data_IF_784889838126
#
_entry.id   IF_784889838126
#
_cell.length_a   1.000
_cell.length_b   1.000
_cell.length_c   1.000
_cell.angle_alpha   90.00
_cell.angle_beta   90.00
_cell.angle_gamma   90.00
#
_symmetry.space_group_name_H-M   'P 1'
#
loop_
_entity.id
_entity.type
_entity.pdbx_description
1 polymer ?
#
# COMPACT_ATOMS: atom_id res chain seq x y z
N UNK A 1 1.89 56.52 -0.83
CA UNK A 1 0.35 56.03 -1.08
C UNK A 1 0.36 55.85 -2.51
N UNK A 2 0.07 54.83 -2.40
CA UNK A 2 -0.93 53.39 -2.51
C UNK A 2 0.03 52.16 -2.42
N UNK A 3 -0.28 51.34 -1.85
CA UNK A 3 -0.10 49.46 -1.80
C UNK A 3 -0.71 49.11 -3.27
N UNK A 4 0.03 48.13 -3.58
CA UNK A 4 -0.88 46.84 -4.01
C UNK A 4 0.25 45.55 -4.05
N UNK A 5 -0.22 44.95 -3.33
CA UNK A 5 0.48 43.54 -3.17
C UNK A 5 -0.04 42.45 -4.30
N UNK A 6 0.83 42.02 -5.22
CA UNK A 6 0.48 41.24 -5.74
C UNK A 6 0.82 39.86 -5.48
N UNK A 7 -0.23 39.01 -5.11
CA UNK A 7 -0.04 37.71 -4.16
C UNK A 7 0.48 36.83 -4.86
N UNK A 8 1.44 36.47 -4.50
CA UNK A 8 2.15 34.61 -4.70
C UNK A 8 1.28 33.81 -4.45
N UNK A 9 0.55 33.31 -5.28
CA UNK A 9 -0.65 31.73 -5.28
C UNK A 9 0.73 31.20 -5.27
N UNK A 10 1.06 30.97 -4.00
CA UNK A 10 1.79 29.26 -3.85
C UNK A 10 0.97 28.38 -3.67
N UNK A 11 0.38 27.76 -5.22
CA UNK A 11 0.06 26.48 -5.51
C UNK A 11 1.09 25.72 -4.73
N UNK A 12 1.10 25.16 -3.29
CA UNK A 12 1.52 24.19 -2.75
C UNK A 12 1.00 23.18 -3.94
N UNK A 13 1.41 22.45 -4.69
CA UNK A 13 1.52 21.19 -5.15
C UNK A 13 1.82 20.22 -4.22
N UNK A 14 1.51 19.24 -3.70
CA UNK A 14 2.18 18.17 -3.15
C UNK A 14 2.79 17.44 -4.34
N UNK A 15 3.36 17.97 -4.31
CA UNK A 15 4.69 16.73 -4.92
C UNK A 15 4.38 15.49 -4.31
N UNK A 16 3.71 15.17 -4.90
CA UNK A 16 3.87 13.19 -4.73
C UNK A 16 5.22 12.75 -5.13
N UNK A 17 6.14 12.90 -4.49
CA UNK A 17 7.24 11.92 -5.23
C UNK A 17 7.31 10.76 -5.74
N UNK A 18 7.52 10.60 -7.08
CA UNK A 18 7.37 9.54 -7.58
C UNK A 18 8.13 8.56 -7.20
N UNK A 19 8.03 7.44 -6.61
CA UNK A 19 9.04 6.56 -5.99
C UNK A 19 10.12 6.67 -7.01
N UNK A 20 11.48 6.37 -6.68
CA UNK A 20 12.92 6.37 -7.65
C UNK A 20 12.15 4.78 -8.32
N UNK A 21 13.01 5.16 -9.30
CA UNK A 21 12.81 3.89 -10.25
C UNK A 21 13.68 3.03 -10.02
N UNK A 22 14.67 2.89 -9.34
CA UNK A 22 15.82 2.12 -8.74
C UNK A 22 14.79 1.36 -7.50
N UNK A 23 13.98 2.02 -6.70
CA UNK A 23 13.21 1.26 -5.98
C UNK A 23 12.38 0.49 -6.03
N UNK A 24 11.64 0.76 -7.52
CA UNK A 24 10.67 -0.48 -7.97
C UNK A 24 11.61 -1.73 -8.60
N UNK A 25 13.18 -1.19 -9.60
CA UNK A 25 14.01 -2.65 -9.83
C UNK A 25 13.99 -3.52 -8.70
N UNK A 26 14.92 -2.66 -7.26
CA UNK A 26 15.22 -3.86 -6.19
C UNK A 26 13.80 -4.62 -5.65
N UNK A 27 13.03 -3.72 -5.25
CA UNK A 27 11.56 -4.72 -4.62
C UNK A 27 10.89 -4.93 -5.43
N UNK A 28 10.77 -5.44 -6.49
CA UNK A 28 9.78 -5.61 -7.88
C UNK A 28 9.01 -6.97 -6.89
N UNK A 29 10.41 -8.28 -6.95
CA UNK A 29 10.27 -9.26 -6.38
C UNK A 29 9.16 -9.74 -4.77
N UNK A 30 9.59 -8.83 -3.99
CA UNK A 30 9.40 -8.56 -2.34
C UNK A 30 7.87 -7.80 -2.77
N UNK A 31 7.64 -6.86 -3.08
CA UNK A 31 6.47 -6.33 -3.72
C UNK A 31 4.99 -7.09 -4.35
N UNK A 32 5.76 -8.15 -5.22
CA UNK A 32 4.97 -9.27 -5.89
C UNK A 32 4.27 -9.84 -5.08
N UNK A 33 5.38 -10.55 -4.24
CA UNK A 33 4.91 -11.82 -3.60
C UNK A 33 4.21 -10.94 -2.38
N UNK A 34 4.49 -10.27 -1.66
CA UNK A 34 3.30 -9.38 -0.87
C UNK A 34 2.06 -9.19 -1.79
N UNK A 35 1.82 -8.56 -2.77
CA UNK A 35 0.61 -8.33 -3.19
C UNK A 35 0.38 -9.43 -3.69
N UNK A 36 0.49 -10.56 -4.53
CA UNK A 36 -0.39 -11.99 -4.75
C UNK A 36 -0.43 -12.66 -3.42
N UNK A 37 -0.25 -12.13 -2.20
CA UNK A 37 -0.76 -13.10 -0.98
C UNK A 37 -1.77 -12.51 -0.98
N UNK A 38 -2.17 -10.75 -0.56
CA UNK A 38 -3.21 -10.53 0.13
C UNK A 38 -4.50 -9.82 -1.34
N UNK A 39 -3.81 -9.07 -2.32
CA UNK A 39 -5.04 -8.63 -3.40
C UNK A 39 -6.58 -9.27 -3.39
N UNK A 40 -5.98 -10.79 -3.38
CA UNK A 40 -7.62 -11.32 -3.65
C UNK A 40 -8.47 -11.33 -2.34
N UNK A 41 -7.71 -11.90 -1.22
CA UNK A 41 -8.59 -11.71 0.20
C UNK A 41 -9.03 -10.80 0.53
N UNK A 42 -8.75 -8.97 0.35
CA UNK A 42 -8.68 -7.77 0.65
C UNK A 42 -10.05 -7.63 -0.36
N UNK A 43 -10.03 -8.24 -1.93
CA UNK A 43 -11.31 -8.38 -2.38
C UNK A 43 -12.54 -8.79 -1.51
N UNK A 44 -12.29 -9.77 -1.53
CA UNK A 44 -13.32 -10.99 -0.54
C UNK A 44 -13.77 -10.22 0.69
N UNK A 45 -12.83 -10.02 1.72
CA UNK A 45 -13.20 -8.84 3.10
C UNK A 45 -14.24 -7.53 2.65
N UNK A 46 -13.71 -6.75 1.82
CA UNK A 46 -13.87 -6.01 1.16
C UNK A 46 -15.40 -6.07 0.69
N UNK A 47 -15.61 -7.09 -0.16
CA UNK A 47 -16.92 -7.64 -0.65
C UNK A 47 -18.08 -8.17 0.24
N UNK A 48 -17.52 -8.39 1.04
CA UNK A 48 -18.60 -8.93 2.29
C UNK A 48 -18.92 -7.64 3.35
N UNK A 49 -17.76 -6.62 3.64
CA UNK A 49 -18.14 -5.70 4.47
C UNK A 49 -18.84 -4.65 4.12
N UNK A 50 -18.90 -4.41 2.41
CA UNK A 50 -20.08 -3.37 1.74
C UNK A 50 -21.10 -4.73 0.89
N UNK A 51 -21.55 -5.43 1.38
CA UNK A 51 -22.69 -6.38 1.26
C UNK A 51 -23.43 -5.07 1.10
N UNK A 52 -23.79 -4.28 1.49
CA UNK A 52 -25.48 -3.56 1.81
C UNK A 52 -25.15 -2.13 0.84
N UNK A 53 -24.02 -2.16 0.12
CA UNK A 53 -23.37 -0.77 -0.23
C UNK A 53 -22.90 -1.54 -2.08
N UNK A 54 -23.92 -2.14 -3.08
CA UNK A 54 -23.44 -2.94 -3.58
C UNK A 54 -22.40 -1.90 -5.15
N UNK A 55 -22.95 -0.49 -5.04
CA UNK A 55 -22.57 0.23 -5.95
C UNK A 55 -21.09 1.04 -5.64
N UNK A 56 -20.88 1.18 -4.37
CA UNK A 56 -19.65 1.32 -3.74
C UNK A 56 -18.65 -0.11 -3.01
N UNK A 57 -19.12 -0.83 -3.27
CA UNK A 57 -18.42 -2.33 -3.45
C UNK A 57 -17.84 -2.12 -4.73
N UNK A 58 -18.24 -2.40 -5.75
CA UNK A 58 -17.97 -2.90 -7.30
C UNK A 58 -17.09 -1.23 -7.37
N UNK A 59 -17.29 -0.05 -7.19
CA UNK A 59 -16.81 0.85 -7.26
C UNK A 59 -14.98 0.78 -6.80
N UNK A 60 -15.02 0.16 -5.42
CA UNK A 60 -13.51 -0.15 -5.05
C UNK A 60 -13.33 -1.04 -5.78
N UNK A 61 -13.81 -2.33 -5.48
CA UNK A 61 -12.91 -3.44 -6.10
C UNK A 61 -12.67 -3.35 -7.44
N UNK A 62 -13.11 -2.66 -8.65
CA UNK A 62 -13.11 -2.01 -9.66
C UNK A 62 -11.52 -1.28 -10.01
N UNK A 63 -10.88 -1.20 -8.31
CA UNK A 63 -9.98 0.13 -8.95
C UNK A 63 -8.88 -0.80 -7.29
N UNK A 64 -9.17 -2.01 -6.98
CA UNK A 64 -8.20 -2.74 -6.18
C UNK A 64 -7.60 -4.06 -7.20
N UNK A 65 -6.16 -3.95 -7.71
CA UNK A 65 -5.50 -4.76 -8.51
C UNK A 65 -4.37 -5.00 -8.20
N UNK A 66 -3.19 -5.28 -8.75
CA UNK A 66 -2.32 -5.50 -8.59
C UNK A 66 -1.37 -4.77 -8.58
N UNK A 67 -1.27 -4.05 -9.73
CA UNK A 67 -1.18 -2.65 -9.99
C UNK A 67 -0.86 -1.53 -8.74
N UNK A 68 -2.08 -1.53 -8.66
CA UNK A 68 -2.15 -0.53 -7.93
C UNK A 68 -1.19 -0.87 -6.26
N UNK A 69 -1.82 -1.82 -6.22
CA UNK A 69 -1.33 -2.51 -4.73
C UNK A 69 0.60 -2.45 -4.91
N UNK A 70 1.37 -2.59 -5.97
CA UNK A 70 2.71 -2.50 -6.54
C UNK A 70 3.26 -0.92 -5.96
N UNK A 71 2.24 -0.21 -6.70
CA UNK A 71 2.43 1.29 -6.66
C UNK A 71 2.47 1.79 -4.85
N UNK A 72 1.25 1.56 -4.56
CA UNK A 72 1.42 1.96 -2.81
C UNK A 72 2.30 1.15 -2.60
N UNK A 73 2.96 0.04 -2.54
CA UNK A 73 4.11 -0.56 -1.99
C UNK A 73 5.34 0.31 -2.42
N UNK A 74 5.33 0.48 -3.73
CA UNK A 74 7.17 1.71 -4.25
C UNK A 74 6.73 2.80 -3.42
N UNK A 75 5.71 3.20 -3.29
CA UNK A 75 5.51 4.48 -2.44
C UNK A 75 5.95 4.25 -0.89
N UNK A 76 5.33 3.37 -0.58
CA UNK A 76 5.50 2.83 0.92
C UNK A 76 6.99 2.88 1.28
N UNK A 77 7.71 2.10 0.27
CA UNK A 77 9.12 1.54 0.43
C UNK A 77 9.88 2.87 0.75
N UNK A 78 9.87 4.04 -0.63
CA UNK A 78 10.31 4.77 -1.03
C UNK A 78 10.06 6.08 0.34
N UNK A 79 9.04 5.88 1.32
CA UNK A 79 8.95 6.43 2.45
C UNK A 79 9.48 5.88 3.63
N UNK A 80 9.83 4.46 3.80
CA UNK A 80 10.39 4.00 4.78
C UNK A 80 12.13 4.34 4.56
N UNK A 81 12.13 3.96 3.11
CA UNK A 81 14.22 4.58 3.34
C UNK A 81 14.35 5.34 3.76
N UNK A 82 13.74 6.43 3.54
CA UNK A 82 13.83 7.43 4.96
C UNK A 82 14.19 7.10 6.16
N UNK A 83 14.03 6.39 6.35
CA UNK A 83 14.21 6.09 8.38
C UNK A 83 14.00 4.90 8.62
N UNK A 84 14.78 3.87 8.07
CA UNK A 84 14.93 2.15 7.79
C UNK A 84 16.04 2.12 7.01
N UNK A 85 16.82 1.15 7.39
CA UNK A 85 18.14 0.23 6.65
C UNK A 85 17.14 -0.41 5.38
N UNK A 86 18.47 -0.55 4.15
CA UNK A 86 17.50 -1.49 3.26
C UNK A 86 16.92 -2.59 3.54
N UNK A 87 18.23 -3.21 4.18
CA UNK A 87 18.22 -4.55 4.38
C UNK A 87 16.90 -5.09 5.36
N UNK A 88 16.37 -3.77 6.36
CA UNK A 88 15.56 -4.06 7.35
C UNK A 88 14.09 -3.96 7.17
N UNK A 89 13.87 -3.32 5.98
CA UNK A 89 12.82 -3.44 4.79
C UNK A 89 12.47 -4.57 4.19
N UNK A 90 13.55 -5.18 3.58
CA UNK A 90 13.28 -6.53 2.63
C UNK A 90 13.37 -7.67 3.63
N UNK A 91 14.06 -7.88 4.86
CA UNK A 91 13.89 -8.78 5.63
C UNK A 91 12.35 -8.52 6.02
N UNK A 92 11.66 -7.37 6.52
CA UNK A 92 10.41 -7.30 7.12
C UNK A 92 9.36 -8.12 6.12
N UNK A 93 9.25 -7.74 4.58
CA UNK A 93 8.44 -7.76 4.03
C UNK A 93 8.73 -9.40 3.71
N UNK A 94 9.83 -10.05 3.21
CA UNK A 94 10.25 -11.59 3.45
C UNK A 94 9.49 -12.30 4.64
N UNK A 95 9.42 -11.51 5.94
CA UNK A 95 8.66 -12.52 6.79
C UNK A 95 7.21 -12.10 6.79
N UNK A 96 7.22 -11.12 6.53
CA UNK A 96 5.45 -10.97 6.13
C UNK A 96 5.04 -11.86 4.65
N UNK A 97 5.72 -11.65 4.23
CA UNK A 97 4.81 -12.27 2.62
C UNK A 97 5.11 -13.97 3.35
N UNK A 98 6.04 -14.49 3.94
CA UNK A 98 5.47 -15.60 4.42
C UNK A 98 4.82 -16.07 4.93
N UNK A 99 4.36 -15.35 6.21
CA UNK A 99 3.72 -15.58 7.60
C UNK A 99 2.17 -15.19 6.35
N UNK A 100 1.65 -14.34 5.40
CA UNK A 100 0.98 -14.52 4.86
C UNK A 100 0.66 -15.71 4.07
N UNK A 101 1.29 -16.10 3.62
CA UNK A 101 1.35 -17.43 2.79
C UNK A 101 1.33 -18.48 3.52
N UNK A 102 1.42 -18.72 4.83
CA UNK A 102 1.03 -20.05 5.66
C UNK A 102 -0.23 -20.38 5.98
N UNK A 103 -0.95 -19.42 5.71
CA UNK A 103 -2.97 -19.10 6.11
C UNK A 103 -3.38 -19.68 4.71
N UNK A 104 -3.89 -20.35 4.80
CA UNK A 104 -4.89 -21.15 3.68
C UNK A 104 -5.93 -20.65 3.55
N UNK A 105 -6.58 -20.04 4.39
CA UNK A 105 -7.56 -19.05 4.16
C UNK A 105 -7.72 -17.42 4.04
N UNK A 106 -8.56 -17.09 3.32
CA UNK A 106 -8.47 -15.14 3.50
C UNK A 106 -8.63 -14.57 4.89
N UNK A 107 -9.83 -15.24 5.28
CA UNK A 107 -9.79 -14.61 6.90
C UNK A 107 -8.44 -14.78 7.47
N UNK A 108 -7.95 -16.08 7.74
CA UNK A 108 -6.67 -15.57 8.12
C UNK A 108 -6.14 -15.09 8.20
N UNK A 109 -5.40 -14.58 6.21
CA UNK A 109 -4.57 -14.08 5.74
C UNK A 109 -4.60 -12.60 5.92
N UNK A 110 -6.06 -12.35 6.49
CA UNK A 110 -6.36 -10.89 6.44
C UNK A 110 -5.94 -10.56 8.56
N UNK A 111 -6.47 -11.87 8.82
CA UNK A 111 -5.75 -11.56 10.87
C UNK A 111 -4.73 -11.26 10.48
N UNK A 112 -3.64 -12.15 10.06
CA UNK A 112 -2.60 -11.40 9.73
C UNK A 112 -1.81 -10.61 9.44
N UNK A 113 -2.14 -10.02 8.29
CA UNK A 113 -1.92 -9.02 7.98
C UNK A 113 -2.23 -7.90 8.88
N UNK A 114 -3.19 -7.92 9.37
CA UNK A 114 -3.54 -6.94 10.90
C UNK A 114 -2.79 -7.21 11.94
N UNK A 115 -2.73 -8.43 12.21
CA UNK A 115 -2.02 -8.64 13.62
C UNK A 115 -0.46 -8.39 14.14
N UNK A 116 0.23 -9.13 12.47
CA UNK A 116 1.63 -9.37 12.43
C UNK A 116 2.22 -8.05 12.08
N UNK A 117 3.38 -7.45 13.45
CA UNK A 117 3.75 -6.92 13.33
C UNK A 117 5.02 -6.17 12.34
N UNK A 118 5.33 -7.21 11.64
CA UNK A 118 6.10 -6.84 10.68
C UNK A 118 5.73 -6.44 9.36
N UNK A 119 3.91 -7.31 9.30
CA UNK A 119 3.24 -6.36 7.86
C UNK A 119 2.32 -5.56 8.29
N UNK A 120 2.43 -4.87 9.36
CA UNK A 120 1.69 -3.50 10.11
C UNK A 120 2.97 -2.37 9.79
N UNK A 121 4.14 -2.57 9.32
CA UNK A 121 5.14 -1.98 8.88
C UNK A 121 5.06 -0.99 7.84
N UNK A 122 4.61 -2.13 7.19
CA UNK A 122 4.67 -2.21 5.42
C UNK A 122 3.63 -2.38 4.79
N UNK A 123 2.25 -2.34 5.62
CA UNK A 123 1.34 -1.71 4.69
C UNK A 123 1.12 -0.52 4.31
N UNK A 124 -0.04 -0.22 3.30
CA UNK A 124 -0.25 1.01 3.14
C UNK A 124 -1.51 1.45 3.88
N UNK A 125 -1.80 2.88 4.09
CA UNK A 125 -3.12 3.15 4.77
C UNK A 125 -4.16 3.08 3.17
N UNK A 126 -3.40 3.67 2.13
CA UNK A 126 -4.36 3.84 0.91
C UNK A 126 -5.28 2.37 0.16
N UNK A 127 -4.40 1.23 0.66
CA UNK A 127 -4.91 -0.26 0.18
C UNK A 127 -6.41 -0.29 1.02
N UNK A 128 -6.55 0.49 2.09
CA UNK A 128 -7.87 0.22 2.94
C UNK A 128 -9.09 1.46 3.66
N UNK A 129 -9.77 1.59 2.38
CA UNK A 129 -10.55 1.90 2.70
C UNK A 129 -11.53 1.69 3.63
#
# INVERSE_FOLDING_TARGET
MILTLAASLTTLSYCVEKPDPSVKDRYQETADRFCNAVVECLKEDLAERMDKEPQKRDLFLSRMDRDLCLEGQYQKISGLLNHMEENSILDRYQRCSEALEAKEDCSQRIQELKSNPDCKSIRSASEFP
#
